data_IF_465406385010
#
_entry.id   IF_465406385010
#
_cell.length_a   1.000
_cell.length_b   1.000
_cell.length_c   1.000
_cell.angle_alpha   90.00
_cell.angle_beta   90.00
_cell.angle_gamma   90.00
#
_symmetry.space_group_name_H-M   'P 1'
#
loop_
_entity.id
_entity.type
_entity.pdbx_description
1 polymer ?
#
# COMPACT_ATOMS: atom_id res chain seq x y z
N UNK A 1 -6.73 56.28 -34.98
CA UNK A 1 -5.37 56.34 -34.91
C UNK A 1 -5.03 57.34 -33.76
N UNK A 2 -3.80 56.72 -32.89
CA UNK A 2 -2.55 56.80 -32.16
C UNK A 2 -2.73 58.10 -31.56
N UNK A 3 -2.27 58.42 -30.69
CA UNK A 3 -1.56 58.44 -29.23
C UNK A 3 -1.79 59.20 -28.13
N UNK A 4 -1.49 58.26 -26.89
CA UNK A 4 -1.47 59.12 -26.20
C UNK A 4 0.18 59.79 -25.40
N UNK A 5 0.24 60.31 -24.14
CA UNK A 5 -0.02 61.45 -23.15
C UNK A 5 0.56 62.48 -22.43
N UNK A 6 0.81 62.88 -21.54
CA UNK A 6 0.57 62.34 -20.12
C UNK A 6 0.12 63.50 -18.93
N UNK A 7 -0.40 62.62 -17.91
CA UNK A 7 -0.03 63.36 -16.38
C UNK A 7 0.20 62.24 -15.23
N UNK A 8 0.80 63.00 -14.46
CA UNK A 8 1.66 62.40 -13.42
C UNK A 8 0.87 61.92 -12.45
N UNK A 9 1.07 60.91 -11.48
CA UNK A 9 0.72 61.17 -9.88
C UNK A 9 1.18 59.99 -9.08
N UNK A 10 1.79 60.58 -7.62
CA UNK A 10 2.52 60.56 -7.33
C UNK A 10 2.09 59.72 -6.10
N UNK A 11 2.81 58.16 -5.59
CA UNK A 11 2.04 57.34 -4.61
C UNK A 11 2.35 57.43 -3.55
N UNK A 12 1.94 58.02 -2.25
CA UNK A 12 2.19 57.91 -0.96
C UNK A 12 1.80 56.42 -0.52
N UNK A 13 3.08 55.53 -0.26
CA UNK A 13 3.30 54.66 0.20
C UNK A 13 2.17 54.24 2.36
N UNK A 14 0.76 53.79 2.31
CA UNK A 14 0.10 54.28 3.54
C UNK A 14 0.78 52.46 3.84
N UNK A 15 0.93 53.26 5.44
CA UNK A 15 1.70 51.66 6.59
C UNK A 15 0.47 50.35 6.54
N UNK A 16 0.13 49.36 6.12
CA UNK A 16 -0.89 48.70 6.45
C UNK A 16 -0.22 47.51 7.38
N UNK A 17 -0.40 47.68 8.70
CA UNK A 17 0.23 46.66 9.99
C UNK A 17 -0.21 45.25 10.06
N UNK A 18 1.12 44.58 9.75
CA UNK A 18 1.15 43.07 9.92
C UNK A 18 0.89 43.06 11.00
N UNK A 19 -0.64 42.55 10.90
CA UNK A 19 -1.42 41.71 12.10
C UNK A 19 -0.49 40.17 11.85
N UNK A 20 0.41 40.16 12.77
CA UNK A 20 1.05 38.50 13.15
C UNK A 20 0.09 38.22 13.63
N UNK A 21 -0.53 36.98 12.54
CA UNK A 21 -1.66 35.91 13.61
C UNK A 21 -0.74 35.05 13.93
N UNK A 22 -0.42 35.03 15.44
CA UNK A 22 0.29 34.49 16.27
C UNK A 22 -0.31 33.52 16.38
N UNK A 23 -1.12 32.72 15.48
CA UNK A 23 -1.58 30.83 15.57
C UNK A 23 -0.72 30.09 16.27
N UNK A 24 -0.47 30.39 17.59
CA UNK A 24 -0.51 29.71 18.96
C UNK A 24 -0.31 27.98 18.51
N UNK A 25 0.64 27.87 17.39
CA UNK A 25 1.31 25.93 17.75
C UNK A 25 1.33 25.77 19.16
N UNK A 26 -0.01 25.01 19.50
CA UNK A 26 -0.16 24.11 20.35
C UNK A 26 1.26 23.21 20.58
N UNK A 27 1.93 23.29 21.11
CA UNK A 27 3.05 22.07 21.32
C UNK A 27 2.11 21.28 21.89
N UNK A 28 1.71 20.05 21.46
CA UNK A 28 0.94 18.99 21.92
C UNK A 28 2.52 18.06 22.19
N UNK A 29 2.23 17.98 23.17
CA UNK A 29 3.30 17.51 24.36
C UNK A 29 2.44 16.15 23.99
N UNK A 30 3.74 15.04 23.18
CA UNK A 30 3.33 13.90 23.05
C UNK A 30 2.57 13.19 24.37
N UNK A 31 1.73 12.70 24.33
CA UNK A 31 1.34 11.35 25.82
C UNK A 31 2.32 10.83 26.15
N UNK A 32 2.45 10.37 27.09
CA UNK A 32 2.87 9.15 27.72
C UNK A 32 2.58 7.52 26.98
N UNK A 33 1.87 7.92 26.42
CA UNK A 33 1.34 6.99 25.40
C UNK A 33 2.09 7.01 24.44
N UNK A 34 2.05 8.20 23.50
CA UNK A 34 2.96 8.51 22.60
C UNK A 34 4.44 8.46 22.47
N UNK A 35 5.03 8.53 23.67
CA UNK A 35 6.37 8.30 24.29
C UNK A 35 6.83 7.20 24.11
N UNK A 36 5.96 6.22 24.42
CA UNK A 36 5.94 4.77 24.55
C UNK A 36 5.63 4.23 23.52
N UNK A 37 4.85 4.55 21.94
CA UNK A 37 4.76 4.77 20.92
C UNK A 37 5.78 5.02 19.98
N UNK A 38 6.52 5.77 19.78
CA UNK A 38 7.76 6.45 19.39
C UNK A 38 9.16 6.35 20.06
N UNK A 39 9.38 5.19 20.52
CA UNK A 39 11.12 5.77 21.59
C UNK A 39 12.09 5.31 20.44
N UNK A 40 12.15 4.97 19.34
CA UNK A 40 12.96 5.23 18.43
C UNK A 40 12.67 6.23 17.29
N UNK A 41 13.74 6.83 16.80
CA UNK A 41 13.83 7.99 15.30
C UNK A 41 13.59 6.84 14.32
N UNK A 42 13.21 7.58 13.51
CA UNK A 42 12.50 6.90 11.87
C UNK A 42 13.72 6.64 11.45
N UNK A 43 14.40 5.21 10.60
CA UNK A 43 15.16 4.06 10.50
C UNK A 43 16.23 4.74 11.06
N UNK A 44 16.57 5.08 12.25
CA UNK A 44 17.21 4.83 13.54
C UNK A 44 17.54 3.05 13.50
N UNK A 45 18.84 2.60 13.17
CA UNK A 45 19.51 1.16 13.29
C UNK A 45 20.39 0.66 14.59
N UNK A 46 20.56 2.05 15.21
CA UNK A 46 21.18 1.78 16.91
C UNK A 46 20.30 0.74 17.38
N UNK A 47 19.25 0.22 17.98
CA UNK A 47 18.27 -0.48 18.45
C UNK A 47 18.24 -1.14 18.33
N UNK A 48 18.56 -1.80 17.19
CA UNK A 48 18.13 -3.19 16.84
C UNK A 48 19.49 -4.30 17.10
N UNK A 49 19.42 -5.22 18.20
CA UNK A 49 20.13 -6.51 18.15
C UNK A 49 20.49 -7.46 17.15
N UNK A 50 20.92 -7.12 16.08
CA UNK A 50 20.98 -8.23 15.10
C UNK A 50 22.60 -7.34 14.02
N UNK A 51 23.21 -8.20 13.17
CA UNK A 51 24.40 -8.41 12.59
C UNK A 51 23.80 -7.97 10.92
N UNK A 52 22.78 -7.60 11.02
CA UNK A 52 21.82 -7.45 9.08
C UNK A 52 22.54 -6.16 8.87
N UNK A 53 22.74 -6.30 7.75
CA UNK A 53 22.91 -4.67 6.83
C UNK A 53 22.16 -3.73 6.86
N UNK A 54 22.00 -2.13 7.12
CA UNK A 54 21.29 -1.48 7.19
C UNK A 54 20.01 -1.19 6.36
N UNK A 55 20.65 -1.55 4.71
CA UNK A 55 19.41 -2.01 3.65
C UNK A 55 19.10 -2.74 3.53
N UNK A 56 18.77 -4.00 4.24
CA UNK A 56 18.01 -5.30 4.37
C UNK A 56 17.68 -4.92 5.46
N UNK A 57 16.89 -4.06 6.71
CA UNK A 57 16.67 -3.87 7.65
C UNK A 57 15.60 -2.56 6.92
N UNK A 58 15.94 -1.82 6.24
CA UNK A 58 14.70 -1.11 5.39
C UNK A 58 14.16 -1.96 4.66
N UNK A 59 14.31 -2.92 3.87
CA UNK A 59 13.58 -4.05 3.31
C UNK A 59 12.86 -4.78 3.89
N UNK A 60 12.93 -4.93 4.89
CA UNK A 60 12.00 -6.01 6.16
C UNK A 60 11.45 -4.98 6.47
N UNK A 61 11.50 -4.06 6.75
CA UNK A 61 10.39 -2.75 7.20
C UNK A 61 9.37 -2.37 5.74
N UNK A 62 10.05 -2.21 4.66
CA UNK A 62 8.71 -1.86 3.46
C UNK A 62 7.91 -3.36 3.98
N UNK A 63 8.61 -4.35 3.86
CA UNK A 63 8.01 -5.89 3.81
C UNK A 63 6.97 -5.83 5.16
N UNK A 64 7.43 -5.52 6.13
CA UNK A 64 6.51 -5.65 7.11
C UNK A 64 5.12 -5.18 7.30
N UNK A 65 5.26 -4.07 6.84
CA UNK A 65 4.37 -2.48 6.19
C UNK A 65 3.43 -3.15 5.09
N UNK A 66 3.69 -3.45 3.53
CA UNK A 66 3.41 -4.26 2.91
C UNK A 66 2.40 -5.67 3.54
N UNK A 67 3.15 -6.87 4.64
CA UNK A 67 2.37 -7.52 5.84
C UNK A 67 1.20 -7.07 6.23
N UNK A 68 1.16 -5.84 6.75
CA UNK A 68 -0.34 -4.88 7.40
C UNK A 68 -1.09 -4.03 6.60
N UNK A 69 -0.73 -4.23 5.40
CA UNK A 69 -1.79 -3.61 4.50
C UNK A 69 -1.44 -1.75 4.29
N UNK A 70 -0.26 -2.02 5.07
CA UNK A 70 0.21 0.17 5.17
C UNK A 70 0.89 -0.38 3.70
N UNK A 71 1.04 0.77 2.81
CA UNK A 71 2.28 0.95 1.64
C UNK A 71 3.24 2.06 2.77
N UNK A 72 4.32 2.61 2.67
CA UNK A 72 5.18 3.69 3.01
C UNK A 72 4.64 4.60 2.09
N UNK A 73 4.23 4.68 0.71
CA UNK A 73 3.67 6.09 -0.25
C UNK A 73 1.69 6.12 0.44
N UNK A 74 2.28 7.57 0.12
CA UNK A 74 0.91 8.27 1.16
C UNK A 74 1.38 8.85 2.74
N UNK A 75 1.86 7.61 3.16
CA UNK A 75 2.04 7.73 5.09
C UNK A 75 2.61 8.84 5.50
N UNK A 76 1.62 9.54 6.68
CA UNK A 76 2.56 10.63 7.02
C UNK A 76 3.63 10.04 7.85
N UNK A 77 4.33 10.99 8.09
CA UNK A 77 5.99 10.71 8.88
C UNK A 77 5.34 10.03 10.30
N UNK A 78 4.52 10.76 10.94
CA UNK A 78 4.16 9.89 12.62
C UNK A 78 3.82 8.10 12.24
N UNK A 79 2.75 7.95 11.47
CA UNK A 79 2.34 6.72 11.12
C UNK A 79 3.54 6.24 10.80
N UNK A 80 4.70 6.28 10.13
CA UNK A 80 6.06 5.74 9.33
C UNK A 80 6.48 5.55 10.62
N UNK A 81 6.89 6.93 11.68
CA UNK A 81 7.19 6.50 12.74
C UNK A 81 6.90 5.48 13.67
N UNK A 82 5.86 5.51 14.05
CA UNK A 82 4.85 4.60 15.37
C UNK A 82 5.29 2.98 14.49
N UNK A 83 5.09 3.08 13.16
CA UNK A 83 5.57 1.20 12.41
C UNK A 83 6.96 1.12 12.27
N UNK A 84 8.01 2.07 12.44
CA UNK A 84 9.36 1.77 12.60
C UNK A 84 9.30 1.28 14.12
N UNK A 85 8.66 1.71 15.39
CA UNK A 85 8.91 1.64 16.69
C UNK A 85 8.16 0.18 16.76
N UNK A 86 7.01 -0.26 15.73
CA UNK A 86 6.36 -1.46 16.17
C UNK A 86 7.14 -2.70 15.37
N UNK A 87 7.67 -2.10 14.48
CA UNK A 87 8.80 -2.59 13.49
C UNK A 87 10.27 -3.22 14.53
N UNK A 88 10.73 -2.73 15.45
CA UNK A 88 11.90 -2.86 16.03
C UNK A 88 11.67 -3.50 17.35
N UNK A 89 10.80 -2.93 17.93
CA UNK A 89 9.78 -3.87 18.77
C UNK A 89 9.52 -5.19 18.61
N UNK A 90 9.36 -5.89 17.69
CA UNK A 90 9.10 -6.91 17.22
C UNK A 90 9.99 -8.00 16.93
N UNK A 91 11.03 -6.95 16.08
CA UNK A 91 12.18 -8.07 15.79
C UNK A 91 12.92 -8.01 16.91
N UNK A 92 13.50 -7.24 17.96
CA UNK A 92 13.93 -7.44 19.37
C UNK A 92 13.50 -8.56 20.34
N UNK A 93 11.97 -8.72 20.23
CA UNK A 93 11.03 -9.90 20.81
C UNK A 93 11.52 -10.95 19.87
N UNK A 94 12.22 -11.29 19.17
CA UNK A 94 12.10 -12.40 18.16
C UNK A 94 13.92 -12.94 18.00
N UNK A 95 13.65 -14.25 18.03
CA UNK A 95 15.16 -14.51 17.77
C UNK A 95 15.55 -14.24 16.31
N UNK A 96 17.04 -14.49 16.64
CA UNK A 96 17.65 -13.99 15.43
C UNK A 96 17.27 -15.22 14.22
N UNK A 97 16.87 -14.13 12.95
CA UNK A 97 16.34 -14.84 12.26
C UNK A 97 15.19 -15.37 11.68
N UNK A 98 14.15 -15.34 12.85
CA UNK A 98 12.75 -15.89 13.54
C UNK A 98 11.81 -14.52 12.86
N UNK A 99 12.27 -13.22 12.81
CA UNK A 99 11.53 -12.28 12.03
C UNK A 99 11.28 -12.34 10.69
N UNK A 100 12.86 -12.71 9.96
CA UNK A 100 12.53 -12.70 8.52
C UNK A 100 11.33 -14.31 7.81
N UNK A 101 11.64 -15.17 8.50
CA UNK A 101 10.69 -16.77 8.10
C UNK A 101 9.66 -16.15 9.36
N UNK A 102 8.96 -15.13 10.14
CA UNK A 102 7.40 -14.77 10.33
C UNK A 102 7.37 -13.77 9.37
N UNK A 103 7.96 -13.29 8.42
CA UNK A 103 7.49 -12.11 7.53
C UNK A 103 6.87 -13.28 6.25
N UNK A 104 8.05 -13.86 5.62
CA UNK A 104 7.72 -14.68 4.72
C UNK A 104 6.56 -15.41 4.91
N UNK A 105 6.40 -16.45 6.17
CA UNK A 105 4.93 -17.22 6.33
C UNK A 105 3.90 -16.23 6.33
N UNK A 106 4.04 -15.03 6.64
CA UNK A 106 2.95 -14.14 6.82
C UNK A 106 2.60 -13.95 5.59
N UNK A 107 3.78 -13.44 4.44
CA UNK A 107 3.09 -12.72 3.01
C UNK A 107 3.09 -14.00 2.17
N UNK A 108 3.50 -15.24 2.18
CA UNK A 108 3.01 -16.21 1.77
C UNK A 108 1.23 -16.38 2.00
N UNK A 109 0.97 -16.39 3.43
CA UNK A 109 -0.37 -16.63 3.58
C UNK A 109 -1.56 -15.39 3.06
N UNK A 110 -0.61 -14.05 3.07
CA UNK A 110 -1.38 -12.99 2.57
C UNK A 110 -1.52 -13.18 0.35
N UNK A 111 -0.65 -13.77 0.38
CA UNK A 111 -0.19 -14.14 -1.20
C UNK A 111 -1.72 -15.16 -1.17
N UNK A 112 -1.58 -16.23 -1.01
CA UNK A 112 -2.44 -17.72 -0.78
C UNK A 112 -4.22 -17.44 -0.34
N UNK A 113 -4.43 -16.04 0.30
CA UNK A 113 -5.57 -15.39 0.58
C UNK A 113 -5.76 -14.19 -0.47
N UNK A 114 -4.93 -13.56 -1.06
CA UNK A 114 -5.30 -12.47 -1.90
C UNK A 114 -6.60 -13.01 -2.96
N UNK A 115 -7.02 -11.73 -3.57
CA UNK A 115 -8.55 -11.88 -4.47
C UNK A 115 -7.01 -12.69 -5.45
N UNK A 116 -6.39 -11.75 -5.97
CA UNK A 116 -5.55 -11.73 -7.43
C UNK A 116 -4.81 -13.14 -7.23
N UNK A 117 -4.42 -14.16 -6.23
CA UNK A 117 -4.06 -15.59 -5.98
C UNK A 117 -5.09 -16.21 -6.44
N UNK A 118 -6.55 -15.92 -6.04
CA UNK A 118 -7.50 -16.42 -6.53
C UNK A 118 -8.02 -16.58 -8.22
N UNK A 119 -7.64 -15.50 -8.30
CA UNK A 119 -8.21 -15.09 -9.91
C UNK A 119 -7.17 -15.96 -10.56
N UNK A 120 -5.62 -16.02 -10.00
CA UNK A 120 -5.24 -16.45 -10.90
C UNK A 120 -5.26 -18.19 -10.84
N UNK A 121 -5.15 -18.78 -10.04
CA UNK A 121 -5.59 -19.90 -9.02
C UNK A 121 -7.15 -20.66 -10.36
N UNK A 122 -7.84 -19.88 -10.41
CA UNK A 122 -9.12 -20.24 -10.97
C UNK A 122 -8.89 -20.44 -12.90
N UNK A 123 -8.04 -19.31 -12.79
CA UNK A 123 -7.38 -19.49 -14.76
C UNK A 123 -6.81 -20.40 -14.93
N UNK A 124 -5.86 -20.86 -13.53
CA UNK A 124 -5.19 -21.87 -14.20
C UNK A 124 -5.86 -23.34 -14.14
N UNK A 125 -7.13 -23.19 -13.20
CA UNK A 125 -8.07 -24.49 -13.19
C UNK A 125 -8.83 -24.45 -14.31
N UNK A 126 -9.42 -23.27 -14.76
CA UNK A 126 -10.27 -23.19 -15.87
C UNK A 126 -9.57 -23.52 -17.27
N UNK A 127 -8.00 -22.69 -17.36
CA UNK A 127 -7.00 -23.53 -18.59
C UNK A 127 -7.03 -25.49 -18.37
N UNK A 128 -6.79 -25.80 -17.33
CA UNK A 128 -6.67 -27.40 -17.35
C UNK A 128 -7.68 -27.62 -18.09
N UNK A 129 -9.00 -26.98 -17.43
CA UNK A 129 -10.28 -28.00 -17.57
C UNK A 129 -10.48 -27.60 -18.77
N UNK A 130 -9.82 -26.52 -19.66
CA UNK A 130 -10.28 -26.51 -21.44
C UNK A 130 -12.15 -25.26 -21.04
N UNK A 131 -11.86 -24.57 -20.25
CA UNK A 131 -12.69 -23.84 -19.76
C UNK A 131 -12.83 -22.49 -20.12
N UNK A 132 -13.84 -21.65 -20.30
CA UNK A 132 -13.02 -20.02 -20.22
C UNK A 132 -12.93 -19.89 -19.00
N UNK A 133 -11.97 -18.54 -18.69
CA UNK A 133 -11.38 -18.20 -17.68
C UNK A 133 -12.30 -16.82 -17.24
N UNK A 134 -13.78 -17.24 -16.05
CA UNK A 134 -14.74 -16.42 -15.91
C UNK A 134 -13.72 -14.73 -15.57
N UNK A 135 -12.77 -14.86 -15.40
CA UNK A 135 -12.21 -13.65 -14.79
C UNK A 135 -11.46 -12.80 -15.94
N UNK A 136 -11.47 -13.85 -16.95
CA UNK A 136 -11.27 -13.17 -18.58
C UNK A 136 -12.25 -12.39 -18.97
N UNK A 137 -13.49 -13.48 -19.14
CA UNK A 137 -14.57 -12.72 -19.33
C UNK A 137 -15.27 -11.28 -18.92
N UNK A 138 -15.01 -11.49 -17.46
CA UNK A 138 -15.53 -10.15 -16.90
C UNK A 138 -14.80 -8.83 -16.59
N UNK A 139 -13.50 -9.25 -16.94
CA UNK A 139 -12.83 -8.27 -15.80
C UNK A 139 -11.22 -7.90 -16.57
N UNK A 140 -10.85 -9.12 -17.85
CA UNK A 140 -9.85 -8.89 -18.63
C UNK A 140 -8.53 -9.70 -17.63
N UNK A 141 -8.40 -11.02 -17.63
CA UNK A 141 -7.47 -11.65 -17.01
C UNK A 141 -5.69 -11.72 -17.96
N UNK A 142 -4.90 -11.18 -17.10
CA UNK A 142 -3.28 -11.40 -17.54
C UNK A 142 -2.93 -12.27 -17.47
N UNK A 143 -3.03 -13.25 -17.05
CA UNK A 143 -2.60 -14.90 -17.76
C UNK A 143 -3.03 -14.82 -18.99
N UNK A 144 -4.01 -14.38 -19.53
CA UNK A 144 -5.21 -15.08 -20.96
C UNK A 144 -5.30 -13.45 -21.53
N UNK A 145 -3.91 -12.35 -21.46
CA UNK A 145 -4.26 -11.13 -22.40
C UNK A 145 -3.53 -11.20 -23.58
N UNK A 146 -3.60 -12.82 -24.32
CA UNK A 146 -3.09 -13.11 -25.46
C UNK A 146 -4.26 -13.52 -26.16
N UNK A 147 -5.48 -14.07 -25.46
CA UNK A 147 -6.29 -14.73 -26.18
C UNK A 147 -7.55 -13.57 -26.29
N UNK A 148 -7.91 -13.32 -27.48
CA UNK A 148 -9.38 -12.87 -27.43
C UNK A 148 -10.49 -12.45 -26.26
N UNK A 149 -10.64 -11.44 -25.78
CA UNK A 149 -11.80 -11.48 -24.43
C UNK A 149 -12.69 -12.47 -24.95
N UNK A 150 -13.31 -13.40 -24.61
CA UNK A 150 -15.29 -14.06 -24.65
C UNK A 150 -15.96 -13.07 -24.04
N UNK A 151 -17.23 -13.03 -25.12
CA UNK A 151 -18.32 -12.04 -24.82
C UNK A 151 -18.94 -13.02 -23.85
N UNK A 152 -20.08 -12.36 -23.18
CA UNK A 152 -20.47 -12.86 -22.05
C UNK A 152 -21.84 -13.76 -22.57
N UNK A 153 -22.23 -13.79 -23.95
CA UNK A 153 -22.65 -14.72 -25.30
C UNK A 153 -22.11 -15.81 -24.88
N UNK A 154 -20.82 -16.18 -25.21
CA UNK A 154 -19.67 -17.14 -25.78
C UNK A 154 -19.55 -18.05 -24.24
N UNK A 155 -19.53 -17.04 -23.32
CA UNK A 155 -19.73 -17.62 -21.96
C UNK A 155 -20.98 -18.66 -21.42
N UNK A 156 -21.96 -17.74 -21.70
CA UNK A 156 -23.58 -18.83 -21.30
C UNK A 156 -23.75 -19.94 -22.50
N UNK A 157 -23.48 -19.35 -23.55
CA UNK A 157 -23.16 -20.92 -24.64
C UNK A 157 -22.34 -22.10 -24.06
N UNK A 158 -20.92 -21.36 -23.62
CA UNK A 158 -19.68 -22.75 -22.71
C UNK A 158 -20.49 -23.30 -21.66
N UNK A 159 -21.16 -22.43 -20.82
CA UNK A 159 -21.57 -22.78 -19.15
C UNK A 159 -22.63 -23.95 -19.75
N UNK A 160 -23.83 -23.25 -20.99
CA UNK A 160 -24.80 -24.38 -21.26
C UNK A 160 -24.65 -25.61 -21.76
N UNK A 161 -22.85 -25.78 -22.56
CA UNK A 161 -22.13 -26.75 -22.93
C UNK A 161 -21.09 -28.03 -21.94
N UNK A 162 -21.01 -27.08 -20.84
CA UNK A 162 -19.99 -27.87 -19.96
C UNK A 162 -21.48 -27.72 -18.63
N UNK A 163 -22.38 -27.98 -18.74
CA UNK A 163 -23.30 -27.82 -17.39
C UNK A 163 -22.56 -28.80 -16.11
N UNK A 164 -22.85 -28.02 -14.91
CA UNK A 164 -22.20 -28.77 -13.66
C UNK A 164 -22.78 -30.34 -13.48
N UNK A 165 -22.50 -31.11 -13.10
CA UNK A 165 -22.56 -32.69 -13.06
C UNK A 165 -23.29 -32.23 -11.71
N UNK A 166 -24.65 -33.50 -11.39
CA UNK A 166 -25.42 -33.61 -10.34
C UNK A 166 -24.43 -33.44 -8.94
N UNK A 167 -23.18 -34.24 -8.39
CA UNK A 167 -21.94 -34.38 -7.36
C UNK A 167 -21.12 -32.81 -7.07
N UNK A 168 -21.74 -32.10 -8.25
CA UNK A 168 -21.13 -30.63 -8.34
C UNK A 168 -21.55 -29.66 -7.88
N UNK A 169 -23.28 -30.26 -7.68
CA UNK A 169 -24.29 -29.13 -7.49
C UNK A 169 -24.74 -28.93 -6.08
N UNK A 170 -24.43 -30.09 -5.94
CA UNK A 170 -24.36 -30.89 -3.82
C UNK A 170 -23.25 -30.04 -3.00
#
# INVERSE_FOLDING_TARGET
MNTQPPLSSAHTPAQASAATDTSSMRKFRPSVMDEELTPWVLYDLTPADSPDTPDNRREYFRRFRVARHKTIEGAGHEALQRSWCAFIKRWNLMQPGAFVQWLDHREEMLQDHSLSELRNRLCGFAWRSNRFCYVHVREGCSSCSSLPRPTQQDWDEHVAQFSLSNVERD
#
